data_IF_256837378052
#
_entry.id   IF_256837378052
#
_cell.length_a   1.000
_cell.length_b   1.000
_cell.length_c   1.000
_cell.angle_alpha   90.00
_cell.angle_beta   90.00
_cell.angle_gamma   90.00
#
_symmetry.space_group_name_H-M   'P 1'
#
loop_
_entity.id
_entity.type
_entity.pdbx_description
1 polymer ?
#
# COMPACT_ATOMS: atom_id res chain seq x y z
N UNK A 1 -39.82 26.95 33.00
CA UNK A 1 -39.82 27.14 31.53
C UNK A 1 -38.28 27.82 31.33
N UNK A 2 -37.37 26.44 30.91
CA UNK A 2 -36.33 26.10 31.32
C UNK A 2 -35.58 25.93 29.32
N UNK A 3 -35.22 27.03 28.35
CA UNK A 3 -34.62 26.22 27.22
C UNK A 3 -33.49 26.02 27.57
N UNK A 4 -33.13 24.61 27.49
CA UNK A 4 -31.80 23.95 27.65
C UNK A 4 -31.27 24.20 26.14
N UNK A 5 -29.59 24.84 25.99
CA UNK A 5 -28.79 25.10 25.07
C UNK A 5 -28.43 23.24 24.98
N UNK A 6 -28.26 22.93 23.67
CA UNK A 6 -27.24 22.08 23.04
C UNK A 6 -25.65 22.57 23.03
N UNK A 7 -24.91 21.59 23.51
CA UNK A 7 -23.24 21.83 23.29
C UNK A 7 -23.07 21.50 22.20
N UNK A 8 -22.45 22.48 21.19
CA UNK A 8 -21.50 22.19 19.70
C UNK A 8 -20.10 21.42 20.06
N UNK A 9 -20.43 20.39 19.12
CA UNK A 9 -19.34 19.56 19.43
C UNK A 9 -18.35 19.90 18.26
N UNK A 10 -17.29 20.65 18.84
CA UNK A 10 -16.07 20.83 17.76
C UNK A 10 -15.73 19.40 17.09
N UNK A 11 -16.03 18.86 16.10
CA UNK A 11 -15.60 17.63 15.42
C UNK A 11 -14.23 17.75 14.52
N UNK A 12 -13.01 18.07 15.24
CA UNK A 12 -11.80 17.80 15.22
C UNK A 12 -11.74 16.97 13.48
N UNK A 13 -10.53 17.15 12.64
CA UNK A 13 -10.55 16.49 11.49
C UNK A 13 -9.93 15.55 11.83
N UNK A 14 -10.32 14.07 11.81
CA UNK A 14 -9.51 12.92 12.06
C UNK A 14 -8.07 13.51 11.40
N UNK A 15 -6.98 13.24 12.00
CA UNK A 15 -5.46 12.69 11.49
C UNK A 15 -5.43 11.42 11.16
N UNK A 16 -5.37 11.25 9.92
CA UNK A 16 -5.32 9.53 8.89
C UNK A 16 -4.16 9.26 9.34
N UNK A 17 -3.73 8.52 10.12
CA UNK A 17 -2.29 7.98 9.83
C UNK A 17 -2.10 6.48 8.72
N UNK A 18 -0.93 7.01 8.00
CA UNK A 18 -1.21 5.99 7.25
C UNK A 18 -0.72 4.69 7.73
N UNK A 19 -1.51 3.53 7.39
CA UNK A 19 -1.71 2.57 8.13
C UNK A 19 -2.92 2.41 9.31
N UNK A 20 -3.78 3.25 9.41
CA UNK A 20 -4.70 2.65 10.48
C UNK A 20 -5.60 1.97 10.19
N UNK A 21 -5.70 0.48 10.37
CA UNK A 21 -6.21 -0.22 10.09
C UNK A 21 -7.78 -0.35 10.35
N UNK A 22 -9.04 -0.25 9.40
CA UNK A 22 -10.40 -0.10 9.13
C UNK A 22 -10.49 -1.25 10.38
N UNK A 23 -11.46 -0.70 11.83
CA UNK A 23 -11.73 -1.44 12.53
C UNK A 23 -13.00 -2.50 12.28
N UNK A 24 -12.36 -3.88 12.12
CA UNK A 24 -12.68 -5.02 12.10
C UNK A 24 -13.71 -5.34 13.47
N UNK A 25 -15.06 -5.35 12.36
CA UNK A 25 -16.17 -5.37 13.40
C UNK A 25 -16.40 -6.53 14.38
N UNK A 26 -15.77 -7.39 14.64
CA UNK A 26 -15.47 -8.88 15.70
C UNK A 26 -14.10 -8.53 15.57
N UNK A 27 -13.40 -8.07 16.42
CA UNK A 27 -12.03 -8.57 16.80
C UNK A 27 -12.61 -9.25 18.00
N UNK A 28 -11.53 -10.93 18.30
CA UNK A 28 -11.25 -11.48 19.66
C UNK A 28 -10.30 -10.65 20.35
N UNK A 29 -10.47 -10.84 21.76
CA UNK A 29 -10.38 -9.81 22.42
C UNK A 29 -8.80 -10.46 23.19
N UNK A 30 -9.08 -12.05 22.88
CA UNK A 30 -7.39 -12.86 23.36
C UNK A 30 -6.84 -12.46 22.32
N UNK A 31 -6.69 -12.30 20.85
CA UNK A 31 -5.71 -11.91 20.03
C UNK A 31 -4.96 -11.02 20.20
N UNK A 32 -5.36 -9.85 21.33
CA UNK A 32 -4.50 -8.43 21.74
C UNK A 32 -3.23 -9.10 22.54
N UNK A 33 -3.50 -10.60 23.54
CA UNK A 33 -2.88 -10.63 24.14
C UNK A 33 -1.58 -11.40 23.76
N UNK A 34 -2.47 -12.43 22.57
CA UNK A 34 -1.23 -13.37 21.72
C UNK A 34 -0.41 -12.29 20.44
N UNK A 35 -0.99 -11.22 20.61
CA UNK A 35 -0.27 -10.35 19.32
C UNK A 35 0.76 -9.67 20.45
N UNK A 36 0.60 -9.10 21.64
CA UNK A 36 1.46 -8.72 22.34
C UNK A 36 3.17 -9.34 22.34
N UNK A 37 2.42 -10.80 23.23
CA UNK A 37 3.67 -11.80 22.98
C UNK A 37 4.34 -12.08 21.81
N UNK A 38 3.66 -12.47 20.54
CA UNK A 38 4.57 -13.01 19.09
C UNK A 38 4.97 -11.42 18.90
N UNK A 39 4.93 -9.73 19.23
CA UNK A 39 5.41 -8.73 19.36
C UNK A 39 6.64 -8.73 19.98
N UNK A 40 6.63 -9.32 20.81
CA UNK A 40 8.05 -9.35 22.23
C UNK A 40 9.18 -11.16 21.60
N UNK A 41 8.37 -11.98 20.89
CA UNK A 41 9.37 -12.64 20.42
C UNK A 41 9.64 -12.11 19.32
N UNK A 42 9.43 -11.37 17.90
CA UNK A 42 9.68 -10.63 16.70
C UNK A 42 10.80 -9.51 17.30
N UNK A 43 10.13 -8.82 18.47
CA UNK A 43 11.48 -7.58 18.77
C UNK A 43 12.84 -8.43 19.41
N UNK A 44 12.78 -9.40 20.23
CA UNK A 44 13.96 -10.19 20.28
C UNK A 44 14.36 -11.22 19.11
N UNK A 45 14.12 -10.68 18.18
CA UNK A 45 14.56 -11.84 17.09
C UNK A 45 14.26 -13.49 16.92
N UNK A 46 13.48 -13.84 17.95
CA UNK A 46 13.56 -15.09 18.42
C UNK A 46 12.93 -16.03 17.70
N UNK A 47 12.99 -16.35 16.53
CA UNK A 47 11.97 -17.05 15.89
C UNK A 47 11.38 -18.30 16.71
N UNK A 48 11.82 -19.01 17.24
CA UNK A 48 11.58 -20.30 18.00
C UNK A 48 10.28 -20.08 18.84
N UNK A 49 10.87 -18.74 19.54
CA UNK A 49 9.37 -18.45 20.47
C UNK A 49 8.48 -17.79 19.39
N UNK A 50 8.52 -17.29 18.73
CA UNK A 50 7.51 -16.54 17.96
C UNK A 50 6.50 -18.12 17.29
N UNK A 51 7.49 -19.21 16.75
CA UNK A 51 6.07 -20.45 16.61
C UNK A 51 5.67 -20.82 17.66
N UNK A 52 6.22 -20.77 19.06
CA UNK A 52 5.60 -21.44 20.16
C UNK A 52 4.02 -20.36 20.39
N UNK A 53 4.37 -19.33 20.52
CA UNK A 53 3.52 -18.25 20.67
C UNK A 53 2.41 -18.38 19.68
N UNK A 54 2.37 -18.76 18.17
CA UNK A 54 1.57 -19.13 17.47
C UNK A 54 0.51 -20.30 17.85
N UNK A 55 1.77 -21.24 17.84
CA UNK A 55 0.92 -22.93 18.23
C UNK A 55 0.29 -22.96 19.08
N UNK A 56 0.46 -22.10 20.24
CA UNK A 56 0.01 -21.95 21.59
C UNK A 56 -1.40 -21.50 21.49
N UNK A 57 -1.29 -19.90 20.79
CA UNK A 57 -2.14 -19.86 20.14
C UNK A 57 -3.57 -20.51 19.76
N UNK A 58 -3.21 -21.21 18.84
CA UNK A 58 -4.01 -22.55 18.67
C UNK A 58 -4.33 -23.46 19.10
N UNK A 59 -3.59 -23.76 19.65
CA UNK A 59 -4.02 -24.53 21.38
C UNK A 59 -4.89 -24.07 22.22
N UNK A 60 -4.73 -23.18 22.27
CA UNK A 60 -5.53 -22.14 23.06
C UNK A 60 -7.12 -21.93 22.72
N UNK A 61 -7.34 -21.98 21.57
CA UNK A 61 -8.57 -22.26 20.73
C UNK A 61 -9.25 -21.22 19.71
N UNK A 62 -7.91 -19.92 19.40
CA UNK A 62 -8.12 -19.05 18.48
C UNK A 62 -8.20 -19.88 17.23
N UNK A 63 -9.14 -19.04 16.21
CA UNK A 63 -9.05 -19.97 14.73
C UNK A 63 -7.86 -19.47 13.79
N UNK A 64 -7.47 -19.81 13.04
CA UNK A 64 -6.23 -19.96 12.02
C UNK A 64 -6.59 -18.37 11.29
N UNK A 65 -7.58 -18.09 11.08
CA UNK A 65 -8.07 -17.22 10.37
C UNK A 65 -7.81 -16.18 11.43
N UNK A 66 -8.28 -15.98 12.78
CA UNK A 66 -7.95 -14.75 13.85
C UNK A 66 -6.66 -14.71 14.06
N UNK A 67 -5.76 -16.15 14.23
CA UNK A 67 -4.40 -15.85 14.25
C UNK A 67 -3.21 -15.13 13.12
N UNK A 68 -4.07 -15.81 11.63
CA UNK A 68 -3.59 -15.04 10.46
C UNK A 68 -3.70 -13.44 10.74
N UNK A 69 -4.55 -13.01 10.74
CA UNK A 69 -5.21 -10.99 10.63
C UNK A 69 -4.77 -10.38 11.90
N UNK A 70 -5.40 -10.97 12.91
CA UNK A 70 -5.46 -10.30 14.11
C UNK A 70 -4.21 -10.48 15.16
N UNK A 71 -3.54 -11.81 15.03
CA UNK A 71 -2.36 -11.67 15.70
C UNK A 71 -1.13 -11.34 14.61
N UNK A 72 -1.13 -12.05 14.01
CA UNK A 72 0.48 -11.98 12.84
C UNK A 72 0.36 -10.65 11.78
N UNK A 73 -0.78 -9.97 11.24
CA UNK A 73 -0.99 -9.14 10.76
C UNK A 73 -1.27 -7.90 11.82
N UNK A 74 -1.38 -7.83 13.28
CA UNK A 74 -1.28 -7.00 14.04
C UNK A 74 -0.09 -6.98 14.18
N UNK A 75 0.57 -7.70 14.30
CA UNK A 75 2.32 -7.31 14.81
C UNK A 75 3.09 -6.83 13.70
N UNK A 76 2.99 -7.23 12.34
CA UNK A 76 3.24 -6.61 11.07
C UNK A 76 3.21 -5.21 11.17
N UNK A 77 1.71 -4.78 11.36
CA UNK A 77 1.35 -3.37 11.16
C UNK A 77 2.09 -2.30 12.31
N UNK A 78 2.24 -3.05 13.37
CA UNK A 78 3.28 -2.56 14.75
C UNK A 78 4.33 -2.22 14.28
N UNK A 79 4.96 -3.69 13.08
CA UNK A 79 6.59 -3.35 12.76
C UNK A 79 6.59 -2.00 11.91
N UNK A 80 5.39 -1.64 10.91
CA UNK A 80 5.55 -0.81 10.20
C UNK A 80 5.45 0.59 10.65
N UNK A 81 4.49 0.58 11.93
CA UNK A 81 4.37 1.90 12.70
C UNK A 81 5.79 2.31 13.78
N UNK A 82 6.40 1.59 13.85
CA UNK A 82 7.46 1.43 15.02
C UNK A 82 8.78 2.07 13.62
N UNK A 83 8.78 1.23 12.64
CA UNK A 83 9.83 1.86 11.74
C UNK A 83 9.67 3.01 11.44
N UNK A 84 7.91 3.71 10.92
CA UNK A 84 8.05 5.27 10.50
C UNK A 84 8.31 6.16 11.55
N UNK A 85 8.00 5.75 13.00
CA UNK A 85 8.46 6.41 13.87
C UNK A 85 9.84 6.46 14.65
N UNK A 86 10.59 5.77 13.33
CA UNK A 86 12.41 5.78 13.69
C UNK A 86 12.62 4.96 14.76
N UNK A 87 11.90 3.94 15.40
CA UNK A 87 12.07 3.17 16.68
C UNK A 87 12.40 1.52 16.55
N UNK A 88 12.54 1.11 15.17
CA UNK A 88 12.83 0.12 14.45
C UNK A 88 13.44 0.82 13.42
N UNK A 89 14.71 -0.18 13.21
CA UNK A 89 15.82 0.44 12.01
C UNK A 89 14.93 -0.44 10.49
N UNK A 90 15.40 -0.70 9.33
CA UNK A 90 14.90 -1.27 8.06
C UNK A 90 15.77 -3.19 8.72
N UNK A 91 16.70 -3.13 9.15
CA UNK A 91 17.46 -4.70 9.29
C UNK A 91 16.53 -5.00 10.37
N UNK A 92 15.74 -4.64 11.13
CA UNK A 92 14.80 -5.05 11.99
C UNK A 92 13.88 -5.58 11.59
N UNK A 93 13.02 -4.31 10.77
CA UNK A 93 11.62 -4.38 9.65
C UNK A 93 11.58 -5.78 9.12
N UNK A 94 13.26 -6.21 8.24
CA UNK A 94 13.43 -7.19 7.63
C UNK A 94 12.88 -8.33 8.28
N UNK A 95 13.83 -8.82 9.65
CA UNK A 95 14.14 -9.48 10.01
C UNK A 95 12.71 -9.97 11.10
N UNK A 96 12.14 -9.08 11.13
CA UNK A 96 10.50 -9.65 11.73
C UNK A 96 9.69 -9.74 10.72
N UNK A 97 9.54 -9.18 9.53
CA UNK A 97 8.73 -9.60 8.33
C UNK A 97 9.07 -11.07 8.05
N UNK A 98 10.83 -11.50 8.13
CA UNK A 98 10.84 -13.24 7.69
C UNK A 98 10.34 -13.85 8.77
N UNK A 99 10.01 -13.81 10.08
CA UNK A 99 9.73 -14.57 11.11
C UNK A 99 8.21 -14.41 11.26
N UNK A 100 7.85 -13.12 10.87
CA UNK A 100 6.09 -13.61 10.31
C UNK A 100 5.68 -14.09 9.06
N UNK A 101 6.38 -14.29 8.02
CA UNK A 101 6.77 -15.01 6.59
C UNK A 101 6.72 -16.85 7.34
N UNK A 102 7.78 -16.80 8.32
CA UNK A 102 8.03 -18.12 9.14
C UNK A 102 6.60 -18.63 9.21
N UNK A 103 5.82 -17.70 10.31
CA UNK A 103 5.23 -18.58 11.71
C UNK A 103 3.52 -18.25 10.76
N UNK A 104 3.61 -17.76 9.60
CA UNK A 104 2.71 -17.74 8.41
C UNK A 104 2.39 -18.99 7.41
N UNK A 105 3.48 -19.41 7.51
CA UNK A 105 3.81 -21.25 6.63
C UNK A 105 3.91 -22.43 7.67
N UNK A 106 3.99 -21.86 9.28
CA UNK A 106 3.48 -23.03 9.89
C UNK A 106 2.01 -22.95 10.71
N UNK A 107 0.74 -22.08 9.92
CA UNK A 107 -0.16 -22.32 9.68
C UNK A 107 -0.33 -23.24 8.93
N UNK A 108 -1.12 -24.64 9.43
CA UNK A 108 -1.74 -25.26 8.90
C UNK A 108 -3.25 -25.08 8.26
N UNK A 109 -3.47 -25.43 7.03
CA UNK A 109 -4.90 -24.99 6.74
C UNK A 109 -5.29 -26.76 6.23
N UNK A 110 -6.19 -27.21 6.15
CA UNK A 110 -6.61 -28.26 6.21
C UNK A 110 -7.34 -28.46 4.78
N UNK A 111 -6.96 -28.95 4.51
CA UNK A 111 -7.26 -28.91 2.43
C UNK A 111 -9.06 -29.68 2.67
N UNK A 112 -9.68 -29.02 1.57
CA UNK A 112 -10.94 -29.26 1.54
C UNK A 112 -11.03 -30.15 1.14
N UNK A 113 -12.06 -31.05 1.26
CA UNK A 113 -12.66 -31.87 -0.30
C UNK A 113 -13.09 -31.71 -1.93
N UNK A 114 -13.37 -30.42 -1.35
CA UNK A 114 -14.12 -29.78 -2.86
C UNK A 114 -13.76 -28.27 -2.56
N UNK A 115 -13.19 -27.82 -3.94
CA UNK A 115 -12.68 -26.29 -3.30
C UNK A 115 -13.99 -25.29 -4.23
N UNK A 116 -14.36 -23.92 -3.20
CA UNK A 116 -15.08 -22.81 -4.10
C UNK A 116 -15.33 -22.67 -5.22
N UNK A 117 -13.86 -22.42 -5.45
CA UNK A 117 -13.09 -21.89 -6.98
C UNK A 117 -11.62 -22.06 -6.88
N UNK A 118 -11.18 -21.04 -8.00
CA UNK A 118 -10.13 -20.88 -8.14
C UNK A 118 -9.70 -19.44 -8.16
N UNK A 119 -8.56 -19.06 -7.43
CA UNK A 119 -8.15 -17.86 -6.80
C UNK A 119 -6.63 -17.50 -7.50
N UNK A 120 -6.21 -16.87 -8.38
CA UNK A 120 -4.77 -16.27 -8.36
C UNK A 120 -4.36 -14.71 -7.35
N UNK A 121 -3.28 -15.06 -6.77
CA UNK A 121 -3.51 -13.75 -5.87
C UNK A 121 -1.59 -13.35 -6.26
N UNK A 122 -1.95 -11.95 -6.50
CA UNK A 122 -0.16 -11.90 -7.05
C UNK A 122 -0.27 -10.01 -6.65
N UNK A 123 0.95 -10.15 -6.49
CA UNK A 123 1.31 -8.23 -5.94
C UNK A 123 1.62 -7.94 -7.47
N UNK A 124 1.35 -6.42 -8.01
CA UNK A 124 1.83 -5.88 -9.22
C UNK A 124 2.94 -5.95 -9.43
N UNK A 125 3.11 -5.48 -10.84
CA UNK A 125 4.88 -5.24 -11.19
C UNK A 125 5.25 -4.28 -10.09
N UNK A 126 6.99 -4.43 -10.35
CA UNK A 126 7.67 -3.74 -8.97
C UNK A 126 7.03 -3.19 -7.57
N UNK A 127 5.72 -4.08 -7.49
CA UNK A 127 5.43 -4.20 -6.09
C UNK A 127 6.43 -5.26 -4.95
N UNK A 128 7.14 -4.81 -4.04
CA UNK A 128 7.72 -5.91 -3.21
C UNK A 128 6.75 -6.14 -1.89
N UNK A 129 6.06 -5.45 -1.61
CA UNK A 129 5.35 -5.90 -0.07
C UNK A 129 4.25 -6.83 -0.42
N UNK A 130 5.23 -8.05 -0.30
CA UNK A 130 4.23 -9.87 -0.42
C UNK A 130 3.26 -9.57 0.71
N UNK A 131 3.73 -9.37 2.15
CA UNK A 131 3.09 -10.04 2.92
C UNK A 131 1.30 -9.48 2.84
N UNK A 132 0.86 -8.14 2.57
CA UNK A 132 -0.51 -8.65 2.65
C UNK A 132 -1.20 -9.70 1.54
N UNK A 133 -0.72 -9.28 0.27
CA UNK A 133 -1.27 -10.50 -0.69
C UNK A 133 -1.04 -12.09 0.20
N UNK A 134 0.36 -12.40 0.83
CA UNK A 134 0.16 -13.85 1.32
C UNK A 134 -1.01 -13.59 2.52
N UNK A 135 -1.26 -12.92 3.12
CA UNK A 135 -2.43 -13.18 4.46
C UNK A 135 -3.69 -13.37 3.08
N UNK A 136 -4.24 -12.69 2.78
CA UNK A 136 -5.00 -12.91 1.53
C UNK A 136 -4.87 -14.12 1.14
N UNK A 137 -3.87 -14.40 0.81
CA UNK A 137 -3.58 -15.99 -0.06
C UNK A 137 -4.13 -16.93 1.01
N UNK A 138 -3.43 -17.04 2.45
CA UNK A 138 -4.34 -18.05 3.64
C UNK A 138 -5.21 -17.69 3.84
N UNK A 139 -5.94 -16.50 3.95
CA UNK A 139 -7.28 -16.11 4.19
C UNK A 139 -7.92 -17.16 3.67
N UNK A 140 -7.79 -17.23 2.14
CA UNK A 140 -8.55 -17.67 0.84
C UNK A 140 -8.55 -19.17 1.50
N UNK A 141 -6.88 -19.68 1.46
CA UNK A 141 -7.09 -21.50 1.29
C UNK A 141 -8.03 -21.66 2.67
N UNK A 142 -7.70 -20.94 3.83
CA UNK A 142 -8.51 -21.12 4.89
C UNK A 142 -10.38 -21.43 4.84
N UNK A 143 -10.50 -20.46 3.91
CA UNK A 143 -11.72 -20.33 2.89
C UNK A 143 -12.55 -21.54 2.58
N UNK A 144 -11.32 -22.48 1.86
CA UNK A 144 -11.78 -23.62 0.93
C UNK A 144 -11.65 -23.09 -0.16
N UNK A 145 -10.77 -21.68 -0.61
CA UNK A 145 -10.90 -21.72 -2.14
C UNK A 145 -9.28 -22.07 -2.63
N UNK A 146 -9.35 -22.99 -4.44
CA UNK A 146 -8.14 -23.01 -4.55
C UNK A 146 -6.84 -21.92 -4.96
N UNK A 147 -5.80 -21.76 -3.88
CA UNK A 147 -5.16 -20.33 -4.48
C UNK A 147 -3.58 -20.76 -5.20
N UNK A 148 -3.74 -20.07 -5.98
CA UNK A 148 -2.12 -20.16 -6.75
C UNK A 148 -1.59 -18.55 -6.59
N UNK A 149 -0.78 -18.34 -5.53
CA UNK A 149 -0.10 -17.52 -4.98
C UNK A 149 1.32 -16.95 -5.04
N UNK A 150 1.74 -15.69 -6.61
CA UNK A 150 2.11 -15.73 -7.35
C UNK A 150 3.19 -14.84 -6.61
N UNK A 151 3.15 -14.72 -5.68
CA UNK A 151 4.94 -13.36 -4.42
C UNK A 151 4.32 -11.96 -5.20
N UNK A 152 5.24 -11.49 -5.07
CA UNK A 152 5.73 -9.79 -4.95
C UNK A 152 6.10 -10.20 -7.03
N UNK A 153 6.49 -8.95 -7.09
CA UNK A 153 6.57 -8.56 -8.66
C UNK A 153 6.46 -9.11 -9.56
N UNK A 154 4.80 -9.58 -9.91
CA UNK A 154 4.82 -10.06 -10.97
C UNK A 154 4.27 -10.10 -12.27
N UNK A 155 5.20 -9.18 -13.51
CA UNK A 155 5.31 -8.72 -14.39
C UNK A 155 4.01 -9.04 -15.47
N UNK A 156 3.39 -8.50 -15.45
CA UNK A 156 1.75 -7.92 -15.81
C UNK A 156 1.56 -9.08 -17.26
N UNK A 157 2.91 -9.34 -18.21
CA UNK A 157 2.79 -10.46 -19.53
C UNK A 157 2.71 -11.81 -18.65
N UNK A 158 3.71 -12.40 -17.75
CA UNK A 158 3.75 -13.59 -16.86
C UNK A 158 2.54 -13.39 -16.09
N UNK A 159 1.69 -12.82 -15.62
CA UNK A 159 0.65 -13.28 -14.79
C UNK A 159 -0.35 -13.74 -15.79
N UNK A 160 -0.75 -12.78 -17.23
CA UNK A 160 -1.76 -13.00 -17.66
C UNK A 160 -1.39 -14.38 -18.74
N UNK A 161 -0.28 -14.82 -18.95
CA UNK A 161 0.55 -16.36 -19.60
C UNK A 161 -0.27 -16.94 -18.43
N UNK A 162 -0.11 -17.04 -17.03
CA UNK A 162 -0.39 -17.98 -16.10
C UNK A 162 -1.61 -17.99 -15.58
N UNK A 163 -2.68 -17.13 -16.00
CA UNK A 163 -3.94 -16.95 -15.29
C UNK A 163 -4.85 -17.55 -16.81
N UNK A 164 -4.00 -17.49 -18.18
CA UNK A 164 -4.53 -18.24 -19.14
C UNK A 164 -4.26 -20.23 -18.89
N UNK A 165 -3.16 -20.42 -18.49
CA UNK A 165 -2.46 -21.63 -18.15
C UNK A 165 -3.55 -22.61 -16.79
N UNK A 166 -3.85 -21.37 -16.37
CA UNK A 166 -4.69 -22.16 -14.60
C UNK A 166 -5.97 -22.15 -14.65
N UNK A 167 -6.39 -21.34 -15.79
CA UNK A 167 -8.68 -21.07 -15.66
C UNK A 167 -7.93 -20.42 -14.42
N UNK A 168 -7.98 -20.05 -13.63
CA UNK A 168 -8.50 -19.12 -12.23
C UNK A 168 -9.91 -18.17 -12.86
N UNK A 169 -10.51 -18.24 -11.95
CA UNK A 169 -11.90 -17.85 -12.11
C UNK A 169 -11.78 -16.19 -11.13
N UNK A 170 -10.68 -15.69 -10.79
CA UNK A 170 -10.62 -14.55 -10.40
C UNK A 170 -8.93 -14.38 -10.26
N UNK A 171 -8.67 -13.02 -10.39
CA UNK A 171 -7.26 -12.85 -9.68
C UNK A 171 -7.30 -11.78 -8.54
N UNK A 172 -7.03 -11.50 -7.65
CA UNK A 172 -6.50 -10.70 -6.88
C UNK A 172 -4.90 -10.06 -6.94
N UNK A 173 -4.87 -8.68 -7.20
CA UNK A 173 -3.70 -8.32 -7.29
C UNK A 173 -3.65 -6.82 -5.82
N UNK A 174 -2.58 -7.59 -5.55
CA UNK A 174 -1.95 -6.68 -3.78
C UNK A 174 -1.26 -5.29 -4.85
N UNK A 175 -1.39 -3.79 -4.07
CA UNK A 175 -0.84 -3.08 -4.02
C UNK A 175 -0.22 -1.98 -2.80
N UNK A 176 0.47 -1.91 -2.24
CA UNK A 176 0.95 -1.24 -1.03
C UNK A 176 1.40 0.51 -1.63
N UNK A 177 2.30 0.47 -2.60
CA UNK A 177 2.53 2.01 -2.92
C UNK A 177 2.08 2.77 -4.11
N UNK A 178 1.50 3.81 -3.84
CA UNK A 178 0.51 4.59 -4.65
C UNK A 178 1.21 4.86 -6.44
N UNK A 179 2.57 4.63 -6.10
CA UNK A 179 3.49 4.86 -7.51
C UNK A 179 3.67 3.71 -8.09
N UNK A 180 2.76 2.42 -8.02
CA UNK A 180 2.40 1.83 -8.65
C UNK A 180 1.06 1.51 -9.06
N UNK A 181 0.07 2.50 -9.07
CA UNK A 181 -1.29 2.50 -9.32
C UNK A 181 -1.52 2.58 -10.76
N UNK A 182 -0.01 3.21 -11.99
CA UNK A 182 0.08 2.92 -13.28
C UNK A 182 0.38 1.54 -13.80
N UNK A 183 0.90 0.63 -13.35
CA UNK A 183 1.56 -0.34 -13.47
C UNK A 183 0.19 -1.57 -12.83
N UNK A 184 -0.26 -1.63 -11.66
CA UNK A 184 -1.92 -1.76 -11.42
C UNK A 184 -2.65 -1.55 -12.80
N UNK A 185 -3.07 -0.44 -13.10
CA UNK A 185 -4.31 -0.39 -13.96
C UNK A 185 -3.76 -1.35 -15.58
N UNK A 186 -2.18 -1.02 -15.66
CA UNK A 186 -1.98 -2.28 -16.74
C UNK A 186 -2.50 -3.52 -16.42
N UNK A 187 -2.04 -3.93 -15.34
CA UNK A 187 -2.39 -5.37 -15.14
C UNK A 187 -3.47 -5.76 -14.63
N UNK A 188 -4.52 -4.44 -14.22
CA UNK A 188 -6.01 -4.94 -14.25
C UNK A 188 -6.76 -5.02 -15.60
N UNK A 189 -6.33 -3.96 -16.50
CA UNK A 189 -7.05 -3.92 -17.51
C UNK A 189 -6.15 -5.40 -18.64
N UNK A 190 -5.39 -6.05 -18.38
CA UNK A 190 -4.34 -6.66 -19.03
C UNK A 190 -5.38 -8.02 -18.66
N UNK A 191 -5.59 -8.67 -17.36
CA UNK A 191 -5.95 -9.71 -17.04
C UNK A 191 -7.61 -9.76 -17.27
N UNK A 192 -8.64 -8.19 -17.44
CA UNK A 192 -9.53 -8.68 -17.96
C UNK A 192 -10.09 -8.55 -19.41
N UNK A 193 -8.80 -8.19 -19.78
CA UNK A 193 -8.71 -8.58 -21.46
C UNK A 193 -8.78 -10.33 -22.06
N UNK A 194 -8.07 -11.17 -21.10
CA UNK A 194 -8.32 -11.80 -20.92
C UNK A 194 -9.85 -13.01 -20.93
N UNK A 195 -10.88 -12.15 -20.02
CA UNK A 195 -11.82 -12.69 -19.52
C UNK A 195 -12.12 -12.89 -18.35
N UNK A 196 -11.12 -12.49 -17.41
CA UNK A 196 -10.93 -13.26 -15.88
C UNK A 196 -11.26 -11.93 -15.21
N UNK A 197 -12.43 -11.85 -14.15
CA UNK A 197 -12.46 -10.57 -13.36
C UNK A 197 -11.42 -10.18 -12.76
N UNK A 198 -11.23 -9.13 -12.00
CA UNK A 198 -10.20 -8.44 -11.46
C UNK A 198 -10.20 -7.53 -9.62
N UNK A 199 -10.03 -8.47 -8.74
CA UNK A 199 -10.03 -7.49 -7.64
C UNK A 199 -9.17 -6.91 -7.31
N UNK A 200 -8.98 -5.73 -6.33
CA UNK A 200 -7.87 -5.16 -6.00
C UNK A 200 -7.89 -5.01 -4.77
N UNK A 201 -6.61 -4.71 -4.08
CA UNK A 201 -6.69 -4.14 -2.12
C UNK A 201 -4.95 -3.30 -2.31
N UNK A 202 -5.25 -3.04 -0.92
CA UNK A 202 -3.82 -2.99 -0.54
C UNK A 202 -3.81 -1.20 -0.46
N UNK A 203 -2.97 -0.58 0.16
CA UNK A 203 -2.88 0.97 0.53
C UNK A 203 -3.00 1.87 -0.78
N UNK A 204 -2.14 1.21 -1.43
CA UNK A 204 -2.09 2.14 -2.89
C UNK A 204 -3.34 2.58 -3.59
N UNK A 205 -4.24 2.12 -3.53
CA UNK A 205 -6.35 2.26 -3.80
C UNK A 205 -7.02 3.47 -3.30
N UNK A 206 -6.29 3.78 -1.82
CA UNK A 206 -7.15 4.47 -0.60
C UNK A 206 -7.44 3.73 -0.32
N UNK A 207 -7.86 4.75 0.66
CA UNK A 207 -8.54 3.78 2.47
C UNK A 207 -9.99 3.36 1.94
N UNK A 208 -11.12 3.89 0.74
CA UNK A 208 -12.23 3.65 0.24
C UNK A 208 -12.38 3.50 -1.09
N UNK A 209 -11.14 2.60 -1.67
CA UNK A 209 -11.25 2.13 -2.83
C UNK A 209 -11.31 3.09 -4.15
N UNK A 210 -10.97 4.46 -4.29
CA UNK A 210 -11.63 5.33 -5.12
C UNK A 210 -10.85 4.96 -6.27
N UNK A 211 -9.50 4.70 -6.15
CA UNK A 211 -8.43 4.92 -7.17
C UNK A 211 -8.80 2.91 -7.88
N UNK A 212 -9.24 1.95 -7.13
CA UNK A 212 -9.69 1.41 -7.76
C UNK A 212 -10.67 0.92 -8.65
N UNK A 213 -12.07 1.80 -7.94
CA UNK A 213 -12.88 1.97 -9.10
C UNK A 213 -12.52 3.06 -10.08
N UNK A 214 -11.72 3.73 -10.37
CA UNK A 214 -11.25 5.09 -11.39
C UNK A 214 -10.44 4.18 -12.02
N UNK A 215 -9.15 3.13 -11.87
CA UNK A 215 -8.85 2.11 -12.74
C UNK A 215 -9.72 0.98 -13.44
N UNK A 216 -11.07 0.79 -12.87
CA UNK A 216 -11.80 -0.05 -13.52
C UNK A 216 -11.73 -1.37 -13.03
N UNK A 217 -11.66 -1.72 -11.69
CA UNK A 217 -11.25 -2.99 -11.45
C UNK A 217 -12.54 -3.74 -11.33
N UNK A 218 -13.13 -5.01 -11.29
CA UNK A 218 -14.59 -5.75 -10.80
C UNK A 218 -14.53 -5.32 -9.17
N UNK A 219 -13.87 -5.26 -8.68
CA UNK A 219 -13.77 -5.03 -7.37
C UNK A 219 -13.02 -4.66 -6.31
N UNK A 220 -13.03 -4.24 -5.24
CA UNK A 220 -12.54 -3.55 -4.19
C UNK A 220 -12.47 -4.30 -3.40
N UNK A 221 -11.65 -5.16 -1.79
CA UNK A 221 -11.51 -5.21 -0.95
C UNK A 221 -10.39 -4.02 -0.11
N UNK A 222 -11.14 -4.18 1.17
CA UNK A 222 -10.27 -3.25 2.12
C UNK A 222 -9.19 -3.85 3.15
N UNK A 223 -9.89 -5.19 3.08
CA UNK A 223 -8.70 -6.34 3.96
C UNK A 223 -8.92 -7.72 3.21
N UNK A 224 -7.71 -8.66 3.68
CA UNK A 224 -8.32 -10.03 3.14
C UNK A 224 -9.68 -10.61 3.80
N UNK A 225 -10.21 -10.31 5.06
CA UNK A 225 -11.66 -10.74 5.46
C UNK A 225 -12.71 -10.39 4.55
N UNK A 226 -12.55 -8.86 4.40
CA UNK A 226 -13.50 -8.57 3.24
C UNK A 226 -13.46 -9.03 1.87
N UNK A 227 -12.45 -9.20 1.30
CA UNK A 227 -11.97 -9.77 0.05
C UNK A 227 -12.65 -11.46 0.05
N UNK A 228 -12.38 -12.32 1.19
CA UNK A 228 -12.67 -13.57 0.90
C UNK A 228 -14.70 -13.48 1.43
N UNK A 229 -14.84 -12.80 2.08
CA UNK A 229 -16.22 -12.63 2.26
C UNK A 229 -17.32 -11.76 0.73
N UNK A 230 -16.63 -10.99 -0.08
CA UNK A 230 -17.10 -10.82 -1.29
C UNK A 230 -16.99 -11.88 -2.03
N UNK A 231 -15.64 -12.55 -2.36
CA UNK A 231 -15.65 -13.79 -3.06
C UNK A 231 -16.37 -14.88 -2.83
N UNK A 232 -16.86 -14.62 -1.45
CA UNK A 232 -17.54 -16.40 -1.41
C UNK A 232 -19.50 -15.48 -1.21
N UNK A 233 -19.47 -14.33 -1.40
CA UNK A 233 -20.96 -14.30 -1.86
C UNK A 233 -21.34 -14.38 -3.49
N UNK A 234 -20.70 -14.63 -4.14
CA UNK A 234 -20.75 -15.00 -5.61
C UNK A 234 -19.56 -14.70 -6.32
N UNK A 235 -19.72 -14.99 -7.82
CA UNK A 235 -18.80 -14.31 -8.60
C UNK A 235 -19.04 -12.60 -8.93
N UNK A 236 -17.70 -12.69 -9.06
CA UNK A 236 -17.45 -11.38 -9.32
C UNK A 236 -18.63 -10.59 -11.09
N UNK A 237 -18.35 -9.57 -11.40
CA UNK A 237 -18.97 -9.33 -12.70
C UNK A 237 -18.03 -9.30 -14.04
N UNK A 238 -18.70 -10.06 -15.26
CA UNK A 238 -17.98 -9.99 -16.28
C UNK A 238 -17.42 -9.05 -16.28
N UNK A 239 -15.62 -9.06 -16.82
CA UNK A 239 -14.70 -8.00 -16.93
C UNK A 239 -15.16 -6.96 -18.25
N UNK A 240 -15.46 -5.87 -18.65
CA UNK A 240 -15.53 -5.33 -19.78
C UNK A 240 -14.70 -5.79 -20.91
N UNK A 241 -15.31 -4.96 -22.00
CA UNK A 241 -14.48 -5.48 -23.31
C UNK A 241 -13.06 -4.84 -22.71
N UNK A 242 -11.84 -4.96 -23.98
CA UNK A 242 -10.63 -4.49 -24.14
C UNK A 242 -10.49 -3.18 -23.92
N UNK A 243 -10.02 -2.38 -23.69
CA UNK A 243 -9.95 -0.92 -23.54
C UNK A 243 -8.64 -0.28 -23.51
N UNK A 244 -8.47 0.79 -23.40
CA UNK A 244 -7.05 1.49 -23.31
C UNK A 244 -7.08 2.34 -21.67
N UNK A 245 -5.79 2.28 -21.27
CA UNK A 245 -6.11 3.19 -20.18
C UNK A 245 -6.37 5.11 -19.96
N UNK A 246 -6.23 4.98 -21.37
CA UNK A 246 -6.82 6.65 -21.72
C UNK A 246 -8.61 6.61 -21.72
N UNK A 247 -9.01 5.31 -22.25
CA UNK A 247 -10.76 5.47 -21.66
C UNK A 247 -11.27 5.58 -20.21
N UNK A 248 -10.19 5.04 -19.49
CA UNK A 248 -10.36 5.37 -17.70
C UNK A 248 -10.05 6.92 -17.64
N UNK A 249 -9.17 7.43 -17.96
CA UNK A 249 -8.51 8.57 -18.03
C UNK A 249 -8.35 9.18 -18.68
N UNK A 250 -9.32 9.99 -19.09
CA UNK A 250 -9.51 10.81 -20.11
C UNK A 250 -8.36 12.10 -20.30
N UNK A 251 -7.69 12.61 -19.02
CA UNK A 251 -7.01 13.75 -18.56
C UNK A 251 -5.55 13.28 -19.14
N UNK A 252 -5.01 11.63 -19.15
CA UNK A 252 -3.88 11.17 -19.93
C UNK A 252 -3.45 11.56 -20.98
N UNK A 253 -4.27 12.08 -21.78
CA UNK A 253 -4.18 13.32 -22.87
C UNK A 253 -3.12 14.57 -22.83
N UNK A 254 -3.28 15.13 -21.93
CA UNK A 254 -2.58 16.37 -21.49
C UNK A 254 -0.86 15.94 -21.35
N UNK A 255 -0.60 14.55 -21.47
CA UNK A 255 0.50 13.62 -21.51
C UNK A 255 1.80 14.57 -20.20
N UNK A 256 0.94 15.14 -19.16
CA UNK A 256 1.50 15.63 -18.31
C UNK A 256 2.65 14.36 -17.62
N UNK A 257 1.23 13.42 -17.37
CA UNK A 257 1.81 12.29 -16.64
C UNK A 257 3.25 11.97 -17.19
N UNK A 258 2.94 11.43 -18.85
CA UNK A 258 3.90 11.14 -19.77
C UNK A 258 5.27 11.69 -19.48
N UNK A 259 4.90 12.78 -19.78
CA UNK A 259 6.37 13.76 -19.40
C UNK A 259 6.70 13.96 -18.39
N UNK A 260 6.38 14.22 -17.16
CA UNK A 260 7.01 14.03 -15.96
C UNK A 260 7.48 12.58 -15.64
N UNK A 261 7.05 11.47 -16.13
CA UNK A 261 7.69 10.06 -15.48
C UNK A 261 8.80 10.11 -16.62
N UNK A 262 8.93 10.44 -17.67
CA UNK A 262 9.97 10.25 -18.89
C UNK A 262 11.16 11.35 -18.28
N UNK A 263 11.09 12.64 -17.78
CA UNK A 263 12.02 13.30 -17.16
C UNK A 263 12.35 13.38 -15.99
N UNK A 264 11.49 11.82 -15.02
CA UNK A 264 12.45 12.03 -13.41
C UNK A 264 13.37 12.20 -13.31
N UNK A 265 14.32 11.53 -13.74
CA UNK A 265 15.42 11.52 -13.76
C UNK A 265 16.16 12.83 -13.77
N UNK A 266 16.35 13.64 -15.01
CA UNK A 266 16.21 15.04 -15.33
C UNK A 266 15.60 15.96 -13.73
N UNK A 267 14.63 16.03 -13.59
CA UNK A 267 13.84 16.52 -12.41
C UNK A 267 14.68 16.60 -11.07
N UNK A 268 15.01 14.99 -10.81
CA UNK A 268 15.53 14.73 -9.32
C UNK A 268 17.34 15.36 -9.25
N UNK A 269 17.61 15.54 -10.26
CA UNK A 269 19.17 15.71 -10.45
C UNK A 269 19.06 17.51 -10.76
N UNK A 270 18.61 17.73 -11.64
CA UNK A 270 18.07 19.58 -11.46
C UNK A 270 17.76 19.93 -10.02
N UNK A 271 16.53 19.46 -9.44
CA UNK A 271 15.96 19.74 -8.26
C UNK A 271 17.18 19.64 -6.84
N UNK A 272 17.71 18.50 -7.34
CA UNK A 272 19.29 18.35 -5.50
C UNK A 272 20.14 19.47 -6.16
N UNK A 273 20.83 19.62 -7.77
CA UNK A 273 21.75 21.05 -7.60
C UNK A 273 20.86 21.98 -7.19
N UNK A 274 19.81 22.52 -7.72
CA UNK A 274 19.26 23.67 -7.21
C UNK A 274 19.14 23.82 -5.44
N UNK A 275 18.78 22.74 -4.58
CA UNK A 275 19.16 22.92 -3.33
C UNK A 275 20.47 23.09 -2.87
N UNK A 276 21.10 22.08 -3.57
CA UNK A 276 22.88 22.72 -3.00
C UNK A 276 23.47 23.97 -3.24
N UNK A 277 22.55 24.82 -3.96
CA UNK A 277 22.79 26.33 -4.35
C UNK A 277 21.83 27.09 -3.50
N UNK A 278 20.15 27.03 -3.71
CA UNK A 278 19.33 27.61 -2.49
C UNK A 278 19.51 27.34 -0.92
N UNK A 279 20.02 26.01 -0.88
CA UNK A 279 19.73 25.42 1.06
C UNK A 279 21.20 25.43 1.53
N UNK A 280 21.60 26.13 2.31
CA UNK A 280 22.50 26.41 3.01
C UNK A 280 23.63 25.08 3.64
N UNK A 281 22.39 24.59 4.24
CA UNK A 281 22.82 23.24 4.79
C UNK A 281 22.97 22.08 4.31
N UNK A 282 22.97 22.10 3.55
CA UNK A 282 23.38 20.85 2.25
C UNK A 282 25.00 20.93 1.91
N UNK A 283 25.13 22.30 1.95
CA UNK A 283 27.13 22.46 1.67
C UNK A 283 27.74 21.73 2.45
N UNK A 284 27.36 21.31 4.13
CA UNK A 284 27.78 20.71 4.69
C UNK A 284 27.39 19.23 4.73
N UNK A 285 26.64 18.34 3.87
CA UNK A 285 26.45 16.87 3.61
C UNK A 285 27.37 16.46 3.28
N UNK A 286 27.25 15.06 3.68
CA UNK A 286 28.55 13.95 2.87
C UNK A 286 27.74 13.35 2.21
N UNK A 287 28.42 12.52 1.07
CA UNK A 287 27.88 11.58 0.19
C UNK A 287 26.62 10.82 0.56
N UNK A 288 26.69 10.09 1.97
CA UNK A 288 25.28 9.40 1.78
C UNK A 288 24.41 10.28 2.25
N UNK A 289 23.67 11.50 2.74
CA UNK A 289 22.97 12.50 3.30
C UNK A 289 22.85 13.18 1.51
N UNK A 290 24.15 13.21 0.76
CA UNK A 290 22.88 13.41 -0.60
C UNK A 290 22.38 12.68 -1.28
N UNK A 291 22.93 11.34 -1.25
CA UNK A 291 22.05 9.97 -1.81
C UNK A 291 20.84 10.10 -1.05
N UNK A 292 20.57 10.17 -0.03
CA UNK A 292 19.57 9.81 0.20
C UNK A 292 18.34 11.14 0.25
N UNK A 293 19.19 12.61 0.01
CA UNK A 293 18.26 13.63 -0.74
C UNK A 293 17.97 13.54 -2.44
N UNK A 294 18.68 12.84 -2.97
CA UNK A 294 18.47 12.34 -3.85
C UNK A 294 16.94 11.10 -4.48
N UNK A 295 17.31 9.94 -3.59
CA UNK A 295 16.36 9.24 -2.82
C UNK A 295 14.71 9.60 -2.87
N UNK A 296 14.83 10.65 -1.49
CA UNK A 296 13.73 11.28 -1.50
C UNK A 296 12.57 12.07 -2.83
N UNK A 297 13.80 13.17 -3.27
CA UNK A 297 13.68 13.56 -4.35
C UNK A 297 12.82 12.56 -5.47
N UNK A 298 13.43 11.43 -5.34
CA UNK A 298 12.97 10.76 -6.68
C UNK A 298 11.90 10.14 -6.40
N UNK A 299 11.48 9.63 -5.06
CA UNK A 299 9.82 9.51 -4.38
C UNK A 299 9.11 10.62 -4.40
N UNK A 300 9.25 11.84 -4.34
CA UNK A 300 8.61 12.60 -4.18
C UNK A 300 7.97 12.88 -5.93
N UNK A 301 9.07 12.83 -6.76
CA UNK A 301 8.66 12.50 -8.41
C UNK A 301 8.06 11.51 -8.92
N UNK A 302 8.17 10.40 -7.97
CA UNK A 302 7.10 9.52 -8.25
C UNK A 302 5.58 9.40 -7.93
N UNK A 303 5.57 10.08 -6.92
CA UNK A 303 4.17 10.20 -6.18
C UNK A 303 3.67 11.52 -6.52
N UNK A 304 4.39 12.46 -7.43
CA UNK A 304 3.63 13.87 -7.76
C UNK A 304 2.77 13.06 -9.24
N UNK A 305 4.12 11.64 -10.06
CA UNK A 305 3.43 11.47 -11.43
C UNK A 305 2.42 10.03 -11.09
N UNK A 306 2.29 9.73 -10.01
CA UNK A 306 0.97 8.89 -9.59
C UNK A 306 -0.02 9.69 -9.32
N UNK A 307 -0.03 10.74 -8.49
CA UNK A 307 -1.04 12.11 -8.45
C UNK A 307 -2.02 12.61 -9.84
N UNK A 308 -0.84 12.77 -10.60
CA UNK A 308 -1.05 13.41 -12.15
C UNK A 308 -1.56 11.91 -13.19
N UNK A 309 -1.46 10.95 -12.58
CA UNK A 309 -2.10 9.73 -13.41
C UNK A 309 -3.69 9.42 -12.48
N UNK A 310 -3.86 9.37 -11.42
CA UNK A 310 -5.29 9.41 -10.92
C UNK A 310 -5.76 11.11 -10.97
N UNK A 311 -5.74 11.91 -11.48
CA UNK A 311 -6.11 13.06 -11.02
C UNK A 311 -6.55 13.32 -10.04
N UNK A 312 -5.55 13.22 -8.55
CA UNK A 312 -6.17 13.14 -7.38
C UNK A 312 -5.03 14.01 -6.71
N UNK A 313 -4.92 15.32 -6.24
CA UNK A 313 -3.75 15.84 -5.25
C UNK A 313 -4.08 15.57 -4.13
N UNK A 314 -4.93 15.21 -3.70
CA UNK A 314 -5.08 14.41 -1.95
C UNK A 314 -3.81 12.92 -2.36
N UNK A 315 -3.34 12.44 -3.08
CA UNK A 315 -2.39 11.60 -3.21
C UNK A 315 -1.20 12.10 -2.58
N UNK A 316 -0.91 13.56 -3.19
CA UNK A 316 0.21 13.56 -3.14
C UNK A 316 0.89 14.36 -1.79
N UNK A 317 -0.30 14.87 -1.52
CA UNK A 317 -0.35 15.62 -0.29
C UNK A 317 -0.68 15.02 0.79
N UNK A 318 -0.73 14.08 0.93
CA UNK A 318 -1.04 13.29 1.85
C UNK A 318 0.01 12.35 1.57
N UNK A 319 0.77 11.86 0.61
CA UNK A 319 2.46 11.42 1.10
C UNK A 319 3.41 12.50 1.04
N UNK A 320 3.26 13.51 1.02
CA UNK A 320 4.16 14.34 1.57
C UNK A 320 3.91 14.79 3.49
N UNK A 321 2.72 14.98 3.74
CA UNK A 321 2.54 14.87 5.40
C UNK A 321 3.20 13.74 5.73
N UNK A 322 2.72 12.67 5.39
CA UNK A 322 3.61 10.97 5.82
C UNK A 322 5.00 10.99 5.69
N UNK A 323 5.48 11.83 4.92
CA UNK A 323 6.62 12.24 4.38
C UNK A 323 7.31 13.11 5.69
N UNK A 324 7.10 14.27 5.91
CA UNK A 324 7.34 15.29 7.15
C UNK A 324 6.98 15.12 7.89
N UNK A 325 6.06 13.73 8.66
CA UNK A 325 6.11 13.19 10.23
C UNK A 325 6.85 12.33 10.08
N UNK A 326 7.71 11.65 9.26
CA UNK A 326 8.57 10.70 9.04
C UNK A 326 10.18 11.27 9.17
N UNK A 327 10.69 12.70 8.73
CA UNK A 327 11.47 13.35 8.55
C UNK A 327 11.62 13.64 9.96
N UNK A 328 10.03 14.43 10.84
CA UNK A 328 10.15 14.53 11.63
C UNK A 328 10.50 14.11 12.96
N UNK A 329 10.11 12.53 12.41
CA UNK A 329 10.67 11.56 13.86
C UNK A 329 11.98 11.39 13.42
N UNK A 330 12.56 11.62 12.74
CA UNK A 330 14.55 11.69 12.23
C UNK A 330 15.01 12.82 12.58
N UNK A 331 14.28 13.70 12.92
CA UNK A 331 15.22 14.90 13.75
C UNK A 331 14.89 16.27 12.65
N UNK A 332 14.63 15.78 11.44
CA UNK A 332 14.38 16.72 10.01
C UNK A 332 13.04 17.29 10.12
N UNK A 333 13.12 18.92 10.02
CA UNK A 333 11.90 19.56 10.01
C UNK A 333 11.21 19.43 9.08
N UNK A 334 10.03 19.58 9.51
CA UNK A 334 8.93 19.27 7.78
C UNK A 334 9.02 20.20 6.83
N UNK A 335 9.52 21.65 7.19
CA UNK A 335 9.67 22.70 5.98
C UNK A 335 11.10 22.52 4.98
N UNK A 336 11.54 21.55 5.31
CA UNK A 336 13.26 20.92 4.52
C UNK A 336 12.32 20.39 2.95
N UNK A 337 11.35 19.83 3.35
CA UNK A 337 10.63 19.62 1.80
C UNK A 337 10.06 20.98 1.24
N UNK A 338 10.15 22.18 1.75
CA UNK A 338 9.56 23.29 0.59
C UNK A 338 10.18 23.89 -0.19
N UNK A 339 11.89 24.00 -0.20
CA UNK A 339 12.09 24.69 -1.36
C UNK A 339 12.63 23.23 -2.59
N UNK A 340 12.29 22.25 -2.28
CA UNK A 340 12.60 21.16 -2.96
C UNK A 340 11.01 21.32 -3.73
N UNK A 341 10.20 21.74 -3.35
CA UNK A 341 9.05 21.51 -4.10
C UNK A 341 8.69 23.15 -5.01
N UNK A 342 9.50 23.73 -4.22
CA UNK A 342 9.28 25.23 -5.27
C UNK A 342 10.28 24.95 -6.57
N UNK A 343 11.37 24.35 -6.38
CA UNK A 343 11.90 23.89 -7.51
C UNK A 343 11.62 22.93 -8.62
N UNK A 344 10.83 22.42 -8.11
CA UNK A 344 9.85 21.04 -8.80
C UNK A 344 8.85 22.24 -9.61
N UNK A 345 8.51 23.14 -8.96
CA UNK A 345 6.97 23.54 -9.58
C UNK A 345 7.96 24.74 -10.41
N UNK A 346 9.33 25.29 -10.10
CA UNK A 346 9.57 26.05 -10.99
C UNK A 346 10.28 25.28 -12.41
N UNK A 347 10.82 23.96 -12.21
CA UNK A 347 10.63 23.41 -13.81
C UNK A 347 9.99 22.53 -14.32
N UNK A 348 8.30 22.56 -13.75
CA UNK A 348 7.24 22.03 -14.72
C UNK A 348 6.38 23.06 -14.63
N UNK A 349 6.72 24.57 -15.08
CA UNK A 349 6.21 25.85 -15.46
C UNK A 349 5.02 25.31 -16.18
N UNK A 350 5.37 24.58 -17.53
CA UNK A 350 4.44 24.56 -18.24
C UNK A 350 3.55 22.88 -18.24
N UNK A 351 3.23 22.37 -17.26
CA UNK A 351 2.54 21.73 -16.74
C UNK A 351 1.61 21.87 -15.70
N UNK A 352 0.81 22.89 -16.00
CA UNK A 352 -0.21 23.18 -15.09
C UNK A 352 -0.97 22.14 -13.93
N UNK A 353 -0.88 20.86 -14.25
CA UNK A 353 -1.34 20.12 -13.18
C UNK A 353 -0.75 19.74 -12.48
N UNK A 354 0.56 19.93 -12.31
CA UNK A 354 1.34 19.22 -12.27
C UNK A 354 1.93 20.29 -10.82
N UNK A 355 1.86 21.96 -11.35
CA UNK A 355 1.81 22.78 -10.47
C UNK A 355 0.87 23.02 -9.28
N UNK A 356 -0.49 22.64 -9.50
CA UNK A 356 -1.59 22.69 -8.84
C UNK A 356 -1.73 21.85 -7.79
N UNK A 357 -1.47 20.55 -8.31
CA UNK A 357 -0.83 19.37 -7.29
C UNK A 357 0.51 20.11 -6.07
N UNK A 358 1.51 20.35 -7.08
CA UNK A 358 2.44 21.30 -5.91
C UNK A 358 2.35 22.39 -5.37
N UNK A 359 1.44 22.93 -6.03
CA UNK A 359 1.04 24.18 -5.01
C UNK A 359 0.26 23.76 -3.86
N UNK A 360 -1.33 22.95 -3.90
CA UNK A 360 -1.51 22.47 -2.86
C UNK A 360 -1.06 21.53 -1.70
N UNK A 361 0.11 21.20 -2.04
CA UNK A 361 0.68 20.14 -1.12
C UNK A 361 1.76 21.33 -0.45
N UNK A 362 1.95 22.00 -0.98
CA UNK A 362 2.73 23.55 -0.21
C UNK A 362 2.18 24.02 0.90
N UNK A 363 1.04 24.07 0.51
CA UNK A 363 0.01 24.69 1.42
C UNK A 363 -0.72 24.11 2.60
N UNK A 364 -0.35 22.55 2.34
CA UNK A 364 -0.61 21.46 3.08
C UNK A 364 0.54 21.59 4.36
N UNK A 365 1.73 21.58 3.82
CA UNK A 365 2.82 21.98 4.99
C UNK A 365 3.15 22.63 5.17
N UNK A 366 2.52 24.16 4.82
CA UNK A 366 2.67 25.49 5.94
C UNK A 366 2.19 25.72 6.57
#
# INVERSE_FOLDING_TARGET
MTTTSAPHRDEEPARHHIGSRPASARRDERAVAWADKLWSSVRAADEHSALDVVGDARAAGLDAETVLLEVIGAVQHRVGAEWAANRMSVVEEHAATAINDRVIAALSADRPATFLGRVTVACVDKEWHALPARLLAETLRLRGWQVGYLGAQVPTAHLVSHVHRTGADTVCLSAALSTRLPVAHAAITAVQAVGTPVMVGGLAFGTDGRWARQLGADAWAPEARAAADRLAAGPLPRPRAPHQAIDDLPHLSDQEFTLVTRTSRTLVRETLQGLEQRFPAMRGYDDDQRERTAEDLAHIVEFLAAALYVDDEDLFTHFLTWTAEILTARGVPAGSLLPALELLAEQLRDFPRARGIIAAARETLA
#
